data_IF_171589527475
#
_entry.id   IF_171589527475
#
_cell.length_a   1.000
_cell.length_b   1.000
_cell.length_c   1.000
_cell.angle_alpha   90.00
_cell.angle_beta   90.00
_cell.angle_gamma   90.00
#
_symmetry.space_group_name_H-M   'P 1'
#
loop_
_entity.id
_entity.type
_entity.pdbx_description
1 polymer ?
#
# COMPACT_ATOMS: atom_id res chain seq x y z
N UNK A 1 2.73 -4.95 -19.36
CA UNK A 1 2.59 -4.37 -18.25
C UNK A 1 3.95 -4.20 -16.88
N UNK A 2 3.83 -3.45 -16.33
CA UNK A 2 4.96 -3.50 -15.21
C UNK A 2 4.68 -4.10 -13.99
N UNK A 3 5.42 -4.89 -13.52
CA UNK A 3 5.52 -5.11 -12.10
C UNK A 3 5.09 -4.49 -11.13
N UNK A 4 3.80 -5.04 -10.07
CA UNK A 4 3.96 -4.11 -9.04
C UNK A 4 5.12 -3.57 -8.33
N UNK A 5 4.94 -2.39 -7.78
CA UNK A 5 6.43 -2.17 -6.72
C UNK A 5 6.65 -2.62 -5.58
N UNK A 6 5.37 -3.62 -5.23
CA UNK A 6 5.79 -4.18 -3.98
C UNK A 6 4.56 -4.75 -3.51
N UNK A 7 3.96 -6.20 -2.97
CA UNK A 7 2.97 -6.37 -2.59
C UNK A 7 2.38 -5.77 -1.54
N UNK A 8 2.76 -4.67 -1.15
CA UNK A 8 1.53 -3.55 -0.32
C UNK A 8 1.35 -2.81 -1.30
N UNK A 9 1.99 -2.39 -1.95
CA UNK A 9 1.58 -1.58 -3.40
C UNK A 9 0.52 -2.19 -4.37
N UNK A 10 0.44 -3.37 -4.78
CA UNK A 10 -0.32 -4.31 -5.14
C UNK A 10 -1.78 -4.30 -4.73
N UNK A 11 -1.68 -4.73 -3.32
CA UNK A 11 -2.70 -4.91 -2.38
C UNK A 11 -3.71 -3.54 -1.91
N UNK A 12 -3.41 -2.53 -1.98
CA UNK A 12 -3.56 -1.40 -2.40
C UNK A 12 -4.56 -1.07 -3.41
N UNK A 13 -3.84 -1.31 -4.63
CA UNK A 13 -4.29 -0.92 -5.87
C UNK A 13 -5.17 -1.53 -6.20
N UNK A 14 -5.15 -3.12 -6.06
CA UNK A 14 -5.89 -4.14 -6.04
C UNK A 14 -7.61 -3.72 -5.28
N UNK A 15 -7.48 -3.06 -3.97
CA UNK A 15 -8.51 -2.95 -2.93
C UNK A 15 -9.25 -1.72 -3.60
N UNK A 16 -8.26 -0.70 -3.95
CA UNK A 16 -8.79 0.70 -4.69
C UNK A 16 -9.91 0.31 -5.64
N UNK A 17 -9.06 -0.58 -6.37
CA UNK A 17 -10.05 -0.79 -7.80
C UNK A 17 -11.30 -1.59 -7.77
N UNK A 18 -11.39 -2.35 -6.51
CA UNK A 18 -12.25 -2.98 -6.30
C UNK A 18 -13.64 -2.38 -5.64
N UNK A 19 -12.85 -1.42 -4.76
CA UNK A 19 -13.77 -0.24 -4.27
C UNK A 19 -14.76 0.44 -5.39
N UNK A 20 -14.12 0.89 -6.20
CA UNK A 20 -13.87 1.91 -7.45
C UNK A 20 -15.35 0.72 -7.86
N UNK A 21 -14.64 -0.27 -8.42
CA UNK A 21 -16.33 -0.73 -9.55
C UNK A 21 -17.10 -1.23 -8.86
N UNK A 22 -17.49 -1.68 -7.30
CA UNK A 22 -17.80 -1.75 -6.61
C UNK A 22 -19.34 -0.88 -6.52
N UNK A 23 -18.89 0.09 -7.01
CA UNK A 23 -19.39 1.82 -6.67
C UNK A 23 -19.93 2.24 -8.34
N UNK A 24 -19.71 1.62 -9.25
CA UNK A 24 -19.32 1.74 -10.30
C UNK A 24 -18.91 2.92 -10.77
N UNK A 25 -17.97 3.32 -10.48
CA UNK A 25 -17.87 5.03 -10.74
C UNK A 25 -16.15 4.64 -11.74
N UNK A 26 -16.09 5.93 -12.24
CA UNK A 26 -14.89 5.88 -13.25
C UNK A 26 -13.74 6.38 -12.43
N UNK A 27 -12.15 5.94 -12.63
CA UNK A 27 -11.26 6.62 -12.04
C UNK A 27 -11.23 8.42 -11.62
N UNK A 28 -11.81 9.08 -13.51
CA UNK A 28 -11.95 10.40 -13.01
C UNK A 28 -12.43 10.77 -12.10
N UNK A 29 -13.79 9.60 -11.70
CA UNK A 29 -14.62 10.30 -10.86
C UNK A 29 -14.45 9.91 -9.18
N UNK A 30 -13.71 9.31 -9.21
CA UNK A 30 -12.72 8.81 -8.12
C UNK A 30 -11.80 9.50 -7.49
N UNK A 31 -10.88 10.37 -8.85
CA UNK A 31 -9.76 11.10 -8.46
C UNK A 31 -10.59 12.36 -8.39
N UNK A 32 -11.23 12.92 -8.69
CA UNK A 32 -12.06 14.33 -8.39
C UNK A 32 -12.85 14.07 -6.71
N UNK A 33 -12.94 13.05 -6.31
CA UNK A 33 -13.44 12.61 -5.04
C UNK A 33 -12.68 13.10 -4.38
N UNK A 34 -11.67 12.06 -4.17
CA UNK A 34 -10.40 12.33 -3.45
C UNK A 34 -9.07 12.94 -3.99
N UNK A 35 -9.50 14.62 -4.45
CA UNK A 35 -8.38 15.35 -4.96
C UNK A 35 -7.81 15.12 -5.16
N UNK A 36 -7.43 14.29 -6.00
CA UNK A 36 -6.22 13.51 -7.34
C UNK A 36 -6.01 13.23 -8.46
N UNK A 37 -4.71 13.15 -8.62
CA UNK A 37 -4.58 13.55 -10.47
C UNK A 37 -5.14 12.03 -11.10
N UNK A 38 -5.84 11.74 -11.60
CA UNK A 38 -6.41 10.95 -12.65
C UNK A 38 -5.32 10.24 -12.86
N UNK A 39 -4.12 10.64 -13.20
CA UNK A 39 -2.95 9.63 -13.81
C UNK A 39 -2.21 9.11 -12.08
N UNK A 40 -2.09 10.21 -11.18
CA UNK A 40 -1.97 9.20 -9.55
C UNK A 40 -2.33 8.11 -9.56
N UNK A 41 -3.78 8.44 -9.07
CA UNK A 41 -4.87 7.01 -8.74
C UNK A 41 -4.93 5.98 -9.96
N UNK A 42 -4.21 6.26 -11.28
CA UNK A 42 -4.19 4.74 -12.07
C UNK A 42 -3.16 4.33 -11.61
N UNK A 43 -1.39 4.89 -11.22
CA UNK A 43 -0.25 4.36 -10.75
C UNK A 43 -1.14 3.64 -9.55
N UNK A 44 -1.48 4.04 -8.51
CA UNK A 44 -1.89 3.59 -7.51
C UNK A 44 -2.82 1.96 -7.51
N UNK A 45 -4.00 2.33 -8.50
CA UNK A 45 -4.59 1.12 -8.87
C UNK A 45 -3.67 -0.28 -9.70
N UNK A 46 -2.27 0.27 -9.89
CA UNK A 46 -1.61 -0.67 -11.19
C UNK A 46 -0.66 -1.19 -9.89
N UNK A 47 -0.53 -0.73 -8.57
CA UNK A 47 0.42 -1.32 -7.90
C UNK A 47 1.62 -0.89 -7.74
N UNK A 48 1.66 0.79 -9.13
CA UNK A 48 3.20 1.33 -8.74
C UNK A 48 3.50 2.20 -7.75
N UNK A 49 2.18 2.97 -7.19
CA UNK A 49 2.64 3.66 -5.86
C UNK A 49 2.80 3.51 -5.02
N UNK A 50 3.14 4.39 -4.13
CA UNK A 50 3.47 4.24 -2.93
C UNK A 50 2.76 5.18 -2.09
N UNK A 51 1.22 5.11 -1.79
CA UNK A 51 0.68 6.46 -1.12
C UNK A 51 1.22 6.60 -0.15
N UNK A 52 1.06 7.95 0.42
CA UNK A 52 1.41 8.83 1.68
C UNK A 52 0.25 8.51 2.83
N UNK A 53 0.41 9.06 3.86
CA UNK A 53 -1.03 8.73 4.79
C UNK A 53 -1.99 9.56 4.29
N UNK A 54 -1.72 10.72 3.41
CA UNK A 54 -2.56 11.66 3.32
C UNK A 54 -3.38 11.20 2.24
N UNK A 55 -2.84 10.11 1.10
CA UNK A 55 -3.76 9.95 0.22
C UNK A 55 -4.59 8.12 0.08
N UNK A 56 -4.08 7.95 1.12
CA UNK A 56 -4.67 6.87 1.93
C UNK A 56 -5.96 7.23 2.27
N UNK A 57 -5.87 8.48 2.97
CA UNK A 57 -6.98 9.25 3.63
C UNK A 57 -8.24 9.64 2.92
N UNK A 58 -7.74 10.44 1.63
CA UNK A 58 -8.24 10.99 0.66
C UNK A 58 -8.94 9.93 -0.28
N UNK A 59 -8.51 8.98 0.09
CA UNK A 59 -9.19 7.52 -1.15
C UNK A 59 -9.96 7.18 -0.15
N UNK A 60 -9.69 6.68 1.02
CA UNK A 60 -10.93 6.22 2.26
C UNK A 60 -12.49 7.08 2.03
N UNK A 61 -11.91 8.28 2.64
CA UNK A 61 -12.84 9.03 2.45
C UNK A 61 -13.43 9.09 1.10
N UNK A 62 -12.95 9.58 -0.02
CA UNK A 62 -14.10 9.19 -1.39
C UNK A 62 -14.73 8.00 -1.73
N UNK A 63 -14.04 6.96 -0.78
CA UNK A 63 -15.13 5.33 -1.35
C UNK A 63 -15.94 5.34 -0.01
N UNK A 64 -16.05 5.66 1.13
CA UNK A 64 -16.73 5.46 1.94
C UNK A 64 -16.14 4.19 3.34
N UNK A 65 -14.71 4.25 3.07
CA UNK A 65 -14.37 3.60 3.94
C UNK A 65 -13.30 4.09 4.70
N UNK A 66 -13.44 3.08 6.34
CA UNK A 66 -12.16 3.33 6.78
C UNK A 66 -10.45 3.27 6.46
N UNK A 67 -9.65 4.28 6.56
CA UNK A 67 -8.18 4.19 6.15
C UNK A 67 -7.25 2.64 6.09
N UNK A 68 -7.98 2.18 7.78
CA UNK A 68 -7.02 1.32 7.83
C UNK A 68 -7.41 -0.08 7.38
N UNK A 69 -8.17 0.13 6.33
CA UNK A 69 -9.00 -1.07 5.29
C UNK A 69 -7.81 -1.18 4.28
N UNK A 70 -6.90 -0.13 4.15
CA UNK A 70 -6.16 -0.43 2.80
C UNK A 70 -5.01 -0.97 3.50
N UNK A 71 -4.77 -1.18 5.08
CA UNK A 71 -3.29 -1.58 5.52
C UNK A 71 -3.32 -2.61 5.84
N UNK A 72 -4.56 -3.02 6.07
CA UNK A 72 -5.58 -4.19 7.23
C UNK A 72 -4.68 -5.90 6.60
N UNK A 73 -3.88 -6.93 7.44
CA UNK A 73 -3.11 -7.79 6.67
C UNK A 73 -1.74 -7.63 6.36
N UNK A 74 -1.42 -5.93 5.93
CA UNK A 74 -0.14 -6.12 5.91
C UNK A 74 0.88 -6.15 6.74
N UNK A 75 1.78 -6.66 6.22
CA UNK A 75 2.84 -7.08 6.90
C UNK A 75 4.54 -6.73 7.08
N UNK A 76 5.77 -7.13 7.34
CA UNK A 76 7.10 -7.05 6.30
C UNK A 76 7.44 -7.42 5.14
N UNK A 77 6.44 -8.60 5.00
CA UNK A 77 6.96 -9.42 3.85
C UNK A 77 6.45 -9.01 3.04
N UNK A 78 5.55 -8.01 2.72
CA UNK A 78 4.67 -7.32 1.72
C UNK A 78 5.20 -6.26 1.22
N UNK A 79 6.77 -5.55 1.89
CA UNK A 79 7.32 -4.56 1.45
C UNK A 79 8.61 -4.92 0.61
N UNK A 80 8.42 -4.04 -0.27
CA UNK A 80 9.68 -4.23 -1.44
C UNK A 80 10.90 -4.92 -0.73
N UNK A 81 11.88 -5.73 -1.40
CA UNK A 81 12.80 -6.58 -0.91
C UNK A 81 14.31 -5.90 -0.08
N UNK A 82 14.05 -4.74 -0.60
CA UNK A 82 15.25 -3.96 -0.27
C UNK A 82 15.23 -3.51 1.08
N UNK A 83 13.85 -3.17 1.58
CA UNK A 83 13.79 -2.94 2.98
C UNK A 83 13.04 -4.34 4.12
N UNK A 84 14.01 -4.73 5.27
CA UNK A 84 14.35 -5.52 5.67
C UNK A 84 14.41 -5.46 6.98
N UNK A 85 12.94 -4.33 7.83
CA UNK A 85 12.96 -4.01 9.10
C UNK A 85 13.00 -5.38 9.87
N UNK A 86 13.47 -5.62 11.36
CA UNK A 86 13.53 -6.49 11.99
C UNK A 86 12.33 -6.33 13.03
N UNK A 87 11.58 -7.61 13.86
CA UNK A 87 11.00 -7.54 14.93
C UNK A 87 11.87 -7.16 16.11
N UNK A 88 11.68 -6.78 17.56
CA UNK A 88 12.32 -7.31 18.30
C UNK A 88 12.87 -8.04 18.73
N UNK A 89 12.26 -9.59 18.18
CA UNK A 89 12.93 -11.19 18.54
C UNK A 89 13.49 -11.50 17.77
N UNK A 90 13.45 -10.81 16.47
CA UNK A 90 14.27 -11.05 15.11
C UNK A 90 15.97 -10.08 15.72
N UNK A 91 15.51 -8.68 16.04
CA UNK A 91 16.70 -8.40 15.97
C UNK A 91 17.23 -8.73 17.13
N UNK A 92 17.20 -9.15 18.10
CA UNK A 92 17.65 -9.82 19.19
C UNK A 92 18.24 -11.05 18.52
N UNK A 93 17.65 -11.60 17.92
CA UNK A 93 18.67 -13.33 17.68
C UNK A 93 19.88 -12.72 16.59
N UNK A 94 19.68 -11.87 15.82
CA UNK A 94 20.28 -11.11 14.74
C UNK A 94 21.39 -10.62 15.89
N UNK A 95 21.47 -9.88 16.82
CA UNK A 95 22.49 -9.30 17.50
C UNK A 95 23.60 -10.90 18.14
N UNK A 96 22.73 -11.54 18.59
CA UNK A 96 23.66 -12.75 19.38
C UNK A 96 23.98 -13.65 18.20
N UNK A 97 23.64 -13.84 16.52
CA UNK A 97 24.29 -14.27 15.78
C UNK A 97 25.73 -13.21 15.55
N UNK A 98 25.64 -12.42 15.26
CA UNK A 98 26.92 -11.28 15.38
C UNK A 98 27.96 -11.37 16.09
N UNK A 99 27.23 -11.28 17.41
CA UNK A 99 27.78 -11.61 18.75
C UNK A 99 28.72 -13.00 18.83
N UNK A 100 27.99 -13.84 18.30
CA UNK A 100 28.82 -15.69 18.04
C UNK A 100 30.00 -15.32 17.17
N UNK A 101 29.50 -14.72 16.06
CA UNK A 101 30.68 -14.32 14.43
C UNK A 101 31.49 -13.58 14.86
N UNK A 102 31.85 -12.89 16.04
CA UNK A 102 32.72 -12.66 16.50
C UNK A 102 33.97 -12.88 17.54
#
# INVERSE_FOLDING_TARGET
MSEPRSRASAHVGQLVRALRDRQTISRKTLAERADLDVSHLARIENGQGNPTLYVLIQLATALDVAPEEFVKGLGADDLPPNLKPYSEADFRRELRRRSSAG
#
